data_IF_455446323720
#
_entry.id   IF_455446323720
#
_cell.length_a   1.000
_cell.length_b   1.000
_cell.length_c   1.000
_cell.angle_alpha   90.00
_cell.angle_beta   90.00
_cell.angle_gamma   90.00
#
_symmetry.space_group_name_H-M   'P 1'
#
loop_
_entity.id
_entity.type
_entity.pdbx_description
1 polymer ?
#
# COMPACT_ATOMS: atom_id res chain seq x y z
N UNK A 1 -10.22 -12.60 -1.61
CA UNK A 1 -8.80 -12.21 -2.22
C UNK A 1 -7.37 -13.34 -1.97
N UNK A 2 -6.52 -12.18 -2.17
CA UNK A 2 -4.68 -12.80 -1.89
C UNK A 2 -5.11 -13.86 -1.11
N UNK A 3 -5.07 -13.90 0.18
CA UNK A 3 -4.89 -14.88 1.50
C UNK A 3 -5.65 -15.99 1.45
N UNK A 4 -7.05 -15.81 0.32
CA UNK A 4 -7.64 -17.32 0.01
C UNK A 4 -7.61 -18.17 -0.96
N UNK A 5 -6.91 -17.46 -1.82
CA UNK A 5 -5.98 -17.80 -3.03
C UNK A 5 -4.83 -18.80 -2.70
N UNK A 6 -3.54 -18.11 -2.03
CA UNK A 6 -1.85 -18.60 -1.43
C UNK A 6 -2.62 -19.34 -0.33
N UNK A 7 -3.80 -19.40 0.33
CA UNK A 7 -3.77 -20.89 1.31
C UNK A 7 -4.59 -21.63 0.99
N UNK A 8 -5.30 -22.11 -0.48
CA UNK A 8 -5.76 -22.87 -1.18
C UNK A 8 -5.17 -23.55 -2.29
N UNK A 9 -4.01 -22.76 -2.71
CA UNK A 9 -3.21 -23.20 -3.64
C UNK A 9 -1.89 -24.03 -2.59
N UNK A 10 -1.66 -23.17 -1.41
CA UNK A 10 -0.80 -23.79 -0.59
C UNK A 10 -1.16 -24.98 0.73
N UNK A 11 -2.88 -25.64 0.02
CA UNK A 11 -3.34 -26.90 0.72
C UNK A 11 -3.42 -26.42 2.32
N UNK A 12 -3.53 -25.10 2.58
CA UNK A 12 -3.16 -24.35 3.93
C UNK A 12 -4.68 -24.53 4.28
N UNK A 13 -5.53 -25.55 5.37
CA UNK A 13 -6.44 -25.30 5.83
C UNK A 13 -6.42 -24.14 7.34
N UNK A 14 -7.77 -23.39 7.56
CA UNK A 14 -8.02 -22.94 9.03
C UNK A 14 -7.43 -23.67 10.12
N UNK A 15 -7.58 -24.85 10.51
CA UNK A 15 -7.24 -25.53 11.11
C UNK A 15 -5.52 -25.81 11.52
N UNK A 16 -4.58 -25.53 10.49
CA UNK A 16 -3.65 -25.76 10.63
C UNK A 16 -2.90 -24.40 11.17
N UNK A 17 -3.67 -23.44 11.37
CA UNK A 17 -3.18 -22.11 12.11
C UNK A 17 -2.18 -21.07 11.99
N UNK A 18 -1.61 -21.95 10.53
CA UNK A 18 -0.59 -21.08 10.19
C UNK A 18 -0.81 -19.91 9.96
N UNK A 19 0.12 -18.96 10.46
CA UNK A 19 -0.09 -17.13 9.71
C UNK A 19 -0.10 -17.06 8.68
N UNK A 20 -0.80 -15.69 8.23
CA UNK A 20 -0.90 -15.36 6.64
C UNK A 20 0.96 -15.19 5.99
N UNK A 21 1.47 -14.34 7.09
CA UNK A 21 3.18 -13.97 6.47
C UNK A 21 3.83 -15.18 6.57
N UNK A 22 3.76 -15.95 6.92
CA UNK A 22 4.63 -17.25 6.69
C UNK A 22 4.15 -18.38 5.33
N UNK A 23 2.66 -17.81 4.81
CA UNK A 23 2.11 -18.27 3.79
C UNK A 23 2.74 -17.14 2.51
N UNK A 24 2.59 -16.46 2.70
CA UNK A 24 3.51 -14.77 1.88
C UNK A 24 4.72 -15.36 1.45
N UNK A 25 5.66 -15.80 2.12
CA UNK A 25 6.94 -15.70 2.73
C UNK A 25 7.14 -16.82 1.67
N UNK A 26 6.62 -18.25 2.12
CA UNK A 26 6.56 -19.51 1.01
C UNK A 26 6.25 -19.14 -0.18
N UNK A 27 5.29 -18.55 -1.01
CA UNK A 27 4.71 -18.08 -2.30
C UNK A 27 5.84 -16.78 -2.41
N UNK A 28 6.93 -16.04 -1.24
CA UNK A 28 7.39 -15.08 -2.37
C UNK A 28 6.69 -13.65 -2.79
N UNK A 29 5.34 -13.59 -1.83
CA UNK A 29 4.53 -12.38 -2.39
C UNK A 29 4.74 -11.80 -0.85
N UNK A 30 4.85 -10.66 -1.61
CA UNK A 30 5.14 -9.46 -0.46
C UNK A 30 3.53 -8.50 -0.30
N UNK A 31 3.56 -8.74 0.83
CA UNK A 31 2.13 -7.94 1.45
C UNK A 31 1.61 -6.78 0.94
N UNK A 32 0.32 -6.74 0.30
CA UNK A 32 0.16 -5.54 -0.47
C UNK A 32 0.10 -4.31 0.18
N UNK A 33 -0.04 -4.13 1.45
CA UNK A 33 -0.19 -2.66 2.57
C UNK A 33 1.62 -1.99 1.79
N UNK A 34 2.60 -3.08 1.77
CA UNK A 34 4.06 -2.51 1.38
C UNK A 34 4.22 -2.20 -0.54
N UNK A 35 3.03 -3.07 -1.45
CA UNK A 35 2.81 -2.66 -2.65
C UNK A 35 2.33 -0.97 -2.63
N UNK A 36 0.84 -1.05 -1.27
CA UNK A 36 0.45 0.62 -1.54
C UNK A 36 1.01 1.46 -0.94
N UNK A 37 2.05 1.31 -0.28
CA UNK A 37 3.42 1.83 0.49
C UNK A 37 4.21 2.64 -0.80
N UNK A 38 4.49 1.61 -1.69
CA UNK A 38 5.62 1.70 -2.32
C UNK A 38 4.88 2.87 -3.54
N UNK A 39 3.63 2.05 -3.82
CA UNK A 39 2.99 3.12 -5.16
C UNK A 39 2.50 4.65 -4.71
N UNK A 40 2.59 4.54 -3.05
CA UNK A 40 2.27 6.53 -2.82
C UNK A 40 3.51 6.92 -2.77
N UNK A 41 4.75 5.96 -2.34
CA UNK A 41 6.23 7.01 -2.43
C UNK A 41 6.52 7.25 -3.43
N UNK A 42 6.41 6.48 -5.00
CA UNK A 42 6.11 6.63 -6.12
C UNK A 42 5.74 7.99 -6.53
N UNK A 43 4.31 7.75 -6.18
CA UNK A 43 3.81 9.25 -6.46
C UNK A 43 4.31 10.77 -5.93
N UNK A 44 4.61 10.45 -4.43
CA UNK A 44 5.27 11.64 -3.93
C UNK A 44 6.48 12.09 -4.36
N UNK A 45 7.40 10.94 -4.81
CA UNK A 45 8.53 11.12 -5.34
C UNK A 45 8.35 11.70 -7.12
N UNK A 46 7.10 11.88 -7.17
CA UNK A 46 6.89 12.44 -8.77
C UNK A 46 6.47 14.16 -8.50
N UNK A 47 5.93 14.31 -7.47
CA UNK A 47 5.27 15.49 -7.06
C UNK A 47 6.27 16.04 -7.04
N UNK A 48 6.96 15.57 -6.21
CA UNK A 48 8.43 16.52 -5.71
C UNK A 48 9.40 17.07 -6.66
N UNK A 49 9.28 16.01 -7.83
CA UNK A 49 10.53 16.04 -8.90
C UNK A 49 9.77 17.37 -10.01
N UNK A 50 8.20 17.24 -9.61
CA UNK A 50 7.84 18.35 -10.68
C UNK A 50 7.89 19.71 -10.47
N UNK A 51 8.02 20.85 -11.65
CA UNK A 51 7.90 22.44 -11.41
C UNK A 51 7.16 21.99 -9.81
N UNK A 52 7.37 23.38 -9.80
CA UNK A 52 6.89 24.25 -9.12
C UNK A 52 5.38 25.32 -9.08
N UNK A 53 5.26 25.57 -10.61
CA UNK A 53 3.98 25.83 -11.02
C UNK A 53 2.58 24.47 -11.69
N UNK A 54 3.51 23.43 -11.05
CA UNK A 54 2.44 22.27 -11.29
C UNK A 54 1.30 22.22 -10.11
N UNK A 55 -0.12 22.26 -10.24
CA UNK A 55 -0.97 21.86 -9.62
C UNK A 55 -0.68 21.20 -8.23
N UNK A 56 -0.04 19.92 -8.60
CA UNK A 56 0.09 19.17 -8.09
C UNK A 56 0.74 19.17 -6.32
N UNK A 57 2.07 20.12 -7.28
CA UNK A 57 3.19 20.21 -6.35
C UNK A 57 2.67 21.64 -4.97
N UNK A 58 1.57 22.37 -5.64
CA UNK A 58 1.24 23.96 -5.63
C UNK A 58 -0.20 23.62 -4.00
N UNK A 59 -0.41 22.53 -4.89
CA UNK A 59 -0.92 21.51 -3.83
C UNK A 59 -0.61 21.29 -2.54
N UNK A 60 0.21 20.25 -2.67
CA UNK A 60 0.62 19.45 -1.66
C UNK A 60 1.68 20.42 -0.57
N UNK A 61 1.88 22.05 -1.12
CA UNK A 61 2.45 22.73 -0.09
C UNK A 61 1.44 24.13 0.56
N UNK A 62 0.08 23.47 0.13
CA UNK A 62 -0.83 25.06 0.25
C UNK A 62 -1.31 24.27 1.57
N UNK A 63 -1.12 25.59 2.48
CA UNK A 63 -1.42 25.30 3.37
C UNK A 63 -3.58 26.41 3.46
N UNK A 64 -4.08 25.14 3.90
CA UNK A 64 -5.47 25.20 4.25
C UNK A 64 -6.05 25.80 5.32
N UNK A 65 -6.69 26.53 5.61
CA UNK A 65 -7.18 27.25 6.78
C UNK A 65 -8.38 26.91 7.06
N UNK A 66 -9.02 26.43 8.46
CA UNK A 66 -9.94 25.92 8.75
C UNK A 66 -9.92 23.91 9.24
N UNK A 67 -11.06 23.79 9.97
CA UNK A 67 -11.12 22.20 10.61
C UNK A 67 -12.18 21.96 9.80
N UNK A 68 -11.66 20.23 9.68
CA UNK A 68 -13.05 19.36 8.90
C UNK A 68 -13.75 19.13 9.81
N UNK A 69 -15.07 19.70 10.00
CA UNK A 69 -16.38 18.86 11.51
C UNK A 69 -16.34 17.52 11.33
N UNK A 70 -16.67 17.55 12.14
CA UNK A 70 -16.70 15.94 13.07
C UNK A 70 -18.21 15.32 12.45
#
# INVERSE_FOLDING_TARGET
MEKKILRWTGGVARLDRVRNDTIRQRFGVVPIAEKLREARFRWYGHVLRANDDTVRKIGLNVEVSGKRPR
#
